data_IF_681086146066
#
_entry.id   IF_681086146066
#
_cell.length_a   1.000
_cell.length_b   1.000
_cell.length_c   1.000
_cell.angle_alpha   90.00
_cell.angle_beta   90.00
_cell.angle_gamma   90.00
#
_symmetry.space_group_name_H-M   'P 1'
#
loop_
_entity.id
_entity.type
_entity.pdbx_description
1 polymer ?
#
# COMPACT_ATOMS: atom_id res chain seq x y z
N UNK A 1 3.25 -20.18 -19.20
CA UNK A 1 3.17 -18.76 -19.01
C UNK A 1 2.03 -18.22 -17.97
N UNK A 2 2.48 -17.41 -17.32
CA UNK A 2 1.46 -17.48 -15.81
C UNK A 2 0.25 -16.42 -16.09
N UNK A 3 -0.73 -16.67 -15.50
CA UNK A 3 -1.94 -16.11 -16.07
C UNK A 3 -1.54 -14.90 -15.01
N UNK A 4 -2.80 -14.13 -15.96
CA UNK A 4 -2.61 -12.35 -14.83
C UNK A 4 -2.94 -12.54 -13.65
N UNK A 5 -3.84 -13.50 -13.04
CA UNK A 5 -4.13 -13.60 -11.77
C UNK A 5 -3.00 -13.91 -10.78
N UNK A 6 -1.88 -15.14 -12.27
CA UNK A 6 -0.78 -15.85 -11.06
C UNK A 6 -0.01 -14.16 -11.10
N UNK A 7 0.46 -14.07 -12.25
CA UNK A 7 0.81 -12.62 -12.14
C UNK A 7 0.48 -11.75 -11.18
N UNK A 8 -0.38 -10.87 -11.17
CA UNK A 8 -0.53 -10.32 -9.96
C UNK A 8 -0.60 -10.54 -8.38
N UNK A 9 -1.03 -12.06 -8.27
CA UNK A 9 -0.51 -12.19 -6.85
C UNK A 9 1.10 -12.79 -6.76
N UNK A 10 1.76 -12.81 -7.56
CA UNK A 10 3.08 -13.34 -7.21
C UNK A 10 4.00 -11.77 -7.19
N UNK A 11 3.60 -10.85 -8.14
CA UNK A 11 4.21 -9.19 -7.78
C UNK A 11 3.65 -8.87 -6.01
N UNK A 12 2.44 -8.91 -5.64
CA UNK A 12 1.66 -9.08 -4.42
C UNK A 12 2.84 -9.34 -3.54
N UNK A 13 2.88 -10.78 -3.91
CA UNK A 13 3.91 -11.93 -2.82
C UNK A 13 5.42 -11.17 -2.96
N UNK A 14 6.24 -10.35 -3.81
CA UNK A 14 7.18 -9.58 -4.02
C UNK A 14 6.99 -8.32 -3.09
N UNK A 15 6.46 -7.49 -3.47
CA UNK A 15 5.68 -6.49 -2.59
C UNK A 15 5.84 -6.62 -0.76
N UNK A 16 5.48 -7.74 -0.59
CA UNK A 16 4.77 -8.23 0.91
C UNK A 16 6.35 -8.70 1.24
N UNK A 17 6.83 -9.26 0.37
CA UNK A 17 8.30 -9.01 1.06
C UNK A 17 9.61 -8.25 0.84
N UNK A 18 9.52 -7.80 0.25
CA UNK A 18 9.90 -6.03 0.15
C UNK A 18 9.77 -5.32 1.57
N UNK A 19 8.16 -4.97 1.56
CA UNK A 19 7.91 -4.34 2.95
C UNK A 19 8.40 -5.12 4.41
N UNK A 20 8.35 -5.98 3.98
CA UNK A 20 8.45 -7.34 5.49
C UNK A 20 9.85 -6.64 5.77
N UNK A 21 10.90 -6.60 5.02
CA UNK A 21 12.42 -6.81 4.82
C UNK A 21 12.56 -4.83 5.75
N UNK A 22 11.83 -4.31 4.73
CA UNK A 22 11.96 -2.88 5.27
C UNK A 22 11.65 -2.50 6.35
N UNK A 23 10.40 -3.24 7.06
CA UNK A 23 10.56 -3.42 8.52
C UNK A 23 11.66 -3.69 9.18
N UNK A 24 11.69 -5.32 8.64
CA UNK A 24 12.61 -5.90 9.58
C UNK A 24 14.01 -5.21 10.00
N UNK A 25 14.26 -4.25 9.11
CA UNK A 25 15.86 -4.02 8.87
C UNK A 25 15.49 -2.38 9.54
N UNK A 26 14.54 -1.88 9.80
CA UNK A 26 14.49 -0.45 10.38
C UNK A 26 14.57 0.37 9.52
N UNK A 27 14.29 0.63 8.13
CA UNK A 27 13.94 1.36 6.99
C UNK A 27 12.71 1.60 6.48
N UNK A 28 11.83 1.25 7.39
CA UNK A 28 10.78 1.78 7.10
C UNK A 28 9.90 2.82 8.76
N UNK A 29 9.03 3.62 8.74
CA UNK A 29 9.24 4.73 8.94
C UNK A 29 8.69 4.47 10.86
N UNK A 30 8.41 2.99 11.58
CA UNK A 30 7.89 2.79 12.46
C UNK A 30 9.09 1.16 12.93
N UNK A 31 9.66 1.27 14.19
CA UNK A 31 9.74 -0.08 14.69
C UNK A 31 9.16 -1.11 14.30
N UNK A 32 10.54 -2.23 14.73
CA UNK A 32 9.85 -3.36 13.54
C UNK A 32 9.21 -4.04 14.82
N UNK A 33 9.23 -4.01 16.13
CA UNK A 33 8.51 -4.40 17.09
C UNK A 33 6.99 -4.17 17.24
N UNK A 34 6.97 -2.85 16.74
CA UNK A 34 5.05 -1.96 16.92
C UNK A 34 4.31 -2.36 15.48
N UNK A 35 5.22 -2.94 14.42
CA UNK A 35 4.35 -3.08 13.59
C UNK A 35 3.93 -4.43 13.04
N UNK A 36 2.78 -4.93 12.48
CA UNK A 36 2.56 -6.24 12.09
C UNK A 36 2.34 -5.72 10.53
N UNK A 37 2.60 -6.96 9.40
CA UNK A 37 2.09 -6.48 8.19
C UNK A 37 1.00 -7.88 7.41
N UNK A 38 0.00 -7.77 6.74
CA UNK A 38 -0.99 -9.23 6.68
C UNK A 38 -1.04 -8.73 4.91
N UNK A 39 -1.00 -9.82 4.60
CA UNK A 39 -1.73 -10.29 3.04
C UNK A 39 -3.28 -10.15 3.02
N UNK A 40 -3.70 -9.73 2.10
CA UNK A 40 -5.40 -9.34 1.85
C UNK A 40 -6.02 -9.29 3.42
N UNK A 41 -5.93 -8.53 3.87
CA UNK A 41 -6.52 -7.59 5.20
C UNK A 41 -7.63 -7.26 4.80
N UNK A 42 -8.64 -7.84 5.71
CA UNK A 42 -10.20 -6.71 5.59
C UNK A 42 -10.28 -5.99 6.66
N UNK A 43 -10.93 -4.99 6.04
CA UNK A 43 -11.30 -3.99 7.00
C UNK A 43 -12.82 -2.98 6.95
N UNK A 44 -13.99 -3.53 7.75
CA UNK A 44 -14.78 -2.87 7.63
C UNK A 44 -15.49 -1.43 7.32
N UNK A 45 -16.00 -1.34 6.23
CA UNK A 45 -16.53 0.02 5.40
C UNK A 45 -18.08 0.32 5.60
N UNK A 46 -18.41 1.07 6.48
CA UNK A 46 -19.71 1.64 6.44
C UNK A 46 -20.60 1.80 5.46
N UNK A 47 -19.97 2.60 4.68
CA UNK A 47 -20.34 2.72 3.23
C UNK A 47 -21.21 1.57 2.26
N UNK A 48 -20.46 0.29 2.72
CA UNK A 48 -20.72 -0.91 1.53
C UNK A 48 -21.36 -1.60 2.68
N UNK A 49 -21.62 -1.91 4.18
CA UNK A 49 -22.18 -2.59 5.19
C UNK A 49 -20.94 -3.69 5.26
N UNK A 50 -20.24 -3.57 4.56
CA UNK A 50 -19.30 -4.89 4.35
C UNK A 50 -18.01 -4.74 4.20
N UNK A 51 -17.14 -5.72 4.24
CA UNK A 51 -15.92 -5.48 4.09
C UNK A 51 -15.15 -4.88 2.93
N UNK A 52 -13.73 -4.10 2.99
CA UNK A 52 -13.12 -3.95 2.18
C UNK A 52 -11.83 -4.60 2.13
N UNK A 53 -11.17 -5.73 1.22
CA UNK A 53 -10.02 -6.12 0.78
C UNK A 53 -8.82 -5.21 0.61
N UNK A 54 -7.73 -5.16 0.97
CA UNK A 54 -6.67 -4.65 0.88
C UNK A 54 -5.48 -5.63 0.42
N UNK A 55 -5.21 -5.18 -0.78
CA UNK A 55 -3.75 -6.44 -0.97
C UNK A 55 -2.93 -6.90 0.46
N UNK A 56 -2.15 -5.46 0.71
CA UNK A 56 -1.22 -6.13 1.95
C UNK A 56 -1.73 -4.81 3.09
N UNK A 57 -1.86 -5.04 4.37
CA UNK A 57 -1.60 -3.92 5.70
C UNK A 57 -0.85 -4.21 6.44
N UNK A 58 -0.41 -2.83 7.07
CA UNK A 58 0.65 -2.61 7.80
C UNK A 58 -0.33 -1.99 8.96
N UNK A 59 0.04 -2.87 10.29
CA UNK A 59 -1.26 -2.17 11.35
C UNK A 59 0.18 -1.87 12.31
N UNK A 60 0.07 -0.46 13.28
CA UNK A 60 0.88 -0.15 13.85
C UNK A 60 0.48 0.37 15.64
N UNK A 61 1.29 -0.20 16.15
CA UNK A 61 0.38 -0.32 17.69
C UNK A 61 1.36 0.50 18.38
N UNK A 62 1.17 1.74 19.05
CA UNK A 62 1.40 2.12 20.43
C UNK A 62 2.46 1.06 21.43
N UNK A 63 2.88 1.19 21.95
CA UNK A 63 3.09 0.19 23.10
C UNK A 63 2.29 -0.16 23.97
N UNK A 64 2.19 -1.42 24.34
CA UNK A 64 1.26 -2.27 25.00
C UNK A 64 -0.72 -1.69 24.66
N UNK A 65 -0.36 -1.16 23.55
CA UNK A 65 -1.83 -0.82 22.99
C UNK A 65 -2.65 -1.81 22.41
N UNK A 66 -4.12 -2.95 22.61
CA UNK A 66 -4.35 -4.13 21.73
C UNK A 66 -4.53 -3.58 20.00
N UNK A 67 -4.97 -2.01 20.07
CA UNK A 67 -5.71 -1.65 18.59
C UNK A 67 -4.41 -1.26 18.20
N UNK A 68 -4.29 -1.09 16.99
CA UNK A 68 -3.68 -0.07 16.16
C UNK A 68 -3.36 1.05 15.93
N UNK A 69 -2.85 1.99 16.00
CA UNK A 69 -2.81 3.65 16.60
C UNK A 69 -2.96 4.00 15.09
N UNK A 70 -2.34 3.82 14.06
CA UNK A 70 -2.88 3.98 12.52
C UNK A 70 -2.19 2.51 11.48
N UNK A 71 -2.84 2.86 10.37
CA UNK A 71 -2.86 1.57 9.60
C UNK A 71 -1.92 2.20 8.29
N UNK A 72 -1.48 1.05 7.20
CA UNK A 72 -0.58 1.37 6.21
C UNK A 72 -1.43 0.61 5.17
N UNK A 73 -1.75 0.80 4.48
CA UNK A 73 -3.38 0.32 3.26
C UNK A 73 -1.71 0.43 2.24
N UNK A 74 -1.61 -0.58 0.92
CA UNK A 74 -1.06 -0.80 -0.10
C UNK A 74 -1.99 -1.60 -1.19
N UNK A 75 -1.79 -1.33 -1.85
CA UNK A 75 -2.57 -1.27 -3.60
C UNK A 75 -1.01 -1.64 -4.51
N UNK A 76 -1.31 -2.77 -4.54
CA UNK A 76 -0.42 -3.49 -5.99
C UNK A 76 -0.93 -3.47 -7.20
N UNK A 77 -0.28 -3.02 -8.73
CA UNK A 77 -0.85 -2.99 -9.60
C UNK A 77 0.28 -3.25 -10.56
N UNK A 78 -0.01 -4.40 -11.23
CA UNK A 78 1.37 -5.11 -12.24
C UNK A 78 0.41 -5.10 -13.82
N UNK A 79 0.58 -4.07 -14.45
CA UNK A 79 0.13 -3.56 -15.66
C UNK A 79 1.21 -3.59 -16.93
N UNK A 80 1.30 -3.88 -17.81
CA UNK A 80 1.81 -3.95 -19.10
C UNK A 80 1.70 -2.22 -19.15
N UNK A 81 0.97 -1.59 -19.04
CA UNK A 81 0.93 -0.25 -20.06
C UNK A 81 1.00 0.31 -18.87
N UNK A 82 0.82 1.78 -18.24
CA UNK A 82 0.63 2.72 -17.61
C UNK A 82 -0.54 3.06 -16.25
N UNK A 83 -0.13 2.95 -15.35
CA UNK A 83 -1.61 3.27 -14.08
C UNK A 83 -1.71 4.24 -14.52
N UNK A 84 -3.13 3.99 -14.74
CA UNK A 84 -4.40 5.11 -15.15
C UNK A 84 -4.39 6.02 -14.06
N UNK A 85 -4.97 7.41 -13.85
CA UNK A 85 -5.54 7.86 -12.93
C UNK A 85 -6.61 7.58 -12.08
N UNK A 86 -7.71 7.10 -12.58
CA UNK A 86 -8.67 6.35 -11.69
C UNK A 86 -8.23 5.49 -10.61
N UNK A 87 -7.20 4.52 -11.22
CA UNK A 87 -6.96 3.81 -9.85
C UNK A 87 -6.37 4.30 -8.61
N UNK A 88 -5.83 5.26 -8.59
CA UNK A 88 -5.57 5.78 -7.31
C UNK A 88 -6.29 6.86 -6.87
N UNK A 89 -7.79 7.12 -7.74
CA UNK A 89 -8.67 7.81 -6.98
C UNK A 89 -9.47 6.82 -6.50
N UNK A 90 -9.72 5.38 -7.12
CA UNK A 90 -10.38 4.06 -6.28
C UNK A 90 -9.60 3.69 -5.41
N UNK A 91 -8.45 3.74 -4.84
CA UNK A 91 -7.49 3.89 -4.19
C UNK A 91 -7.95 4.65 -2.80
N UNK A 92 -8.08 5.91 -3.02
CA UNK A 92 -8.20 6.68 -1.91
C UNK A 92 -9.74 6.64 -1.85
N UNK A 93 -10.39 6.33 -2.55
CA UNK A 93 -11.99 5.92 -1.56
C UNK A 93 -12.25 4.99 -0.96
N UNK A 94 -11.39 3.58 -1.28
CA UNK A 94 -11.18 2.60 -0.30
C UNK A 94 -10.95 2.81 0.99
N UNK A 95 -9.78 3.56 0.94
CA UNK A 95 -8.70 4.32 2.12
C UNK A 95 -9.82 4.94 3.20
N UNK A 96 -10.71 6.12 2.25
CA UNK A 96 -11.65 6.99 3.32
C UNK A 96 -12.58 6.20 3.59
N UNK A 97 -13.25 5.00 3.07
CA UNK A 97 -13.74 4.10 3.85
C UNK A 97 -13.71 3.22 4.99
N UNK A 98 -12.34 2.96 5.16
CA UNK A 98 -11.95 2.58 6.51
C UNK A 98 -12.38 3.15 7.85
N UNK A 99 -13.11 2.80 8.33
CA UNK A 99 -13.84 3.78 9.72
C UNK A 99 -13.33 3.42 10.84
N UNK A 100 -12.86 4.04 11.21
CA UNK A 100 -12.02 4.19 13.16
C UNK A 100 -10.65 3.65 13.01
N UNK A 101 -10.12 4.12 12.21
CA UNK A 101 -8.64 4.56 11.86
C UNK A 101 -7.95 5.64 11.44
N UNK A 102 -6.82 5.91 11.70
CA UNK A 102 -6.01 7.01 11.00
C UNK A 102 -5.10 5.89 10.06
N UNK A 103 -5.41 6.00 8.78
CA UNK A 103 -4.83 5.43 7.32
C UNK A 103 -4.59 6.04 6.65
N UNK A 104 -3.53 5.87 6.04
CA UNK A 104 -2.70 6.21 5.36
C UNK A 104 -2.28 5.14 3.97
N UNK A 105 -2.07 5.78 3.08
CA UNK A 105 -2.11 4.69 1.81
C UNK A 105 -0.42 4.55 1.02
N UNK A 106 0.20 3.29 0.50
CA UNK A 106 1.07 3.15 -0.51
C UNK A 106 0.77 2.30 -1.81
N UNK A 107 0.89 3.14 -2.79
CA UNK A 107 0.47 2.69 -3.84
C UNK A 107 2.02 2.18 -5.15
N UNK A 108 1.50 0.58 -5.64
CA UNK A 108 2.85 0.27 -5.64
C UNK A 108 2.47 -0.04 -6.94
N UNK A 109 3.27 -0.01 -7.77
CA UNK A 109 3.07 -0.43 -9.17
C UNK A 109 4.38 -0.90 -10.53
N UNK A 110 4.52 -2.21 -11.10
CA UNK A 110 5.67 -2.81 -11.94
C UNK A 110 6.03 -1.81 -13.16
N UNK A 111 4.93 -0.70 -13.64
CA UNK A 111 4.89 0.25 -14.60
C UNK A 111 4.69 1.39 -14.54
N UNK A 112 4.72 2.36 -15.14
CA UNK A 112 4.90 3.64 -15.01
C UNK A 112 3.59 4.51 -14.79
N UNK A 113 3.72 5.57 -14.10
CA UNK A 113 2.28 6.29 -13.88
C UNK A 113 1.97 7.37 -14.84
N UNK A 114 0.61 7.30 -15.24
CA UNK A 114 0.20 8.38 -16.19
C UNK A 114 0.36 9.96 -15.82
N UNK A 115 0.21 10.57 -16.92
CA UNK A 115 0.19 12.12 -15.95
C UNK A 115 -0.96 12.47 -15.40
N UNK A 116 -0.52 13.11 -14.00
CA UNK A 116 -1.37 13.31 -13.20
C UNK A 116 -1.65 12.50 -11.81
N UNK A 117 -1.55 11.40 -11.72
CA UNK A 117 -1.28 10.62 -11.59
C UNK A 117 -0.42 10.46 -9.64
N UNK A 118 0.33 10.92 -10.09
CA UNK A 118 1.44 11.29 -9.11
C UNK A 118 0.80 12.69 -8.45
N UNK A 119 0.41 13.44 -8.85
CA UNK A 119 0.30 14.57 -8.56
C UNK A 119 -1.01 14.46 -7.49
N UNK A 120 -2.08 13.20 -7.90
CA UNK A 120 -3.17 12.83 -6.67
C UNK A 120 -2.65 12.28 -5.81
N UNK A 121 -1.72 11.39 -5.86
CA UNK A 121 -1.10 10.72 -4.60
C UNK A 121 -0.60 11.70 -4.05
N UNK A 122 0.49 12.93 -4.24
CA UNK A 122 1.21 14.01 -3.68
C UNK A 122 -0.21 14.42 -2.43
N UNK A 123 -1.15 14.73 -3.15
CA UNK A 123 -1.87 15.54 -3.10
C UNK A 123 -3.33 15.20 -1.63
N UNK A 124 -3.11 13.51 -1.90
CA UNK A 124 -4.17 12.69 -0.76
C UNK A 124 -3.34 12.61 0.56
N UNK A 125 -1.59 12.32 0.37
CA UNK A 125 -0.92 11.76 0.72
C UNK A 125 -0.45 10.42 1.03
N UNK A 126 -0.44 10.35 -0.41
CA UNK A 126 -0.10 8.51 -0.67
C UNK A 126 1.55 8.87 -0.98
N UNK A 127 2.25 7.28 -0.04
CA UNK A 127 3.27 6.88 -0.34
C UNK A 127 3.39 6.41 -2.19
N UNK A 128 4.53 6.36 -2.51
CA UNK A 128 4.33 5.51 -4.30
C UNK A 128 5.72 4.86 -4.48
N UNK A 129 5.33 3.78 -4.68
CA UNK A 129 6.70 2.58 -4.86
C UNK A 129 6.12 2.26 -5.96
N UNK A 130 7.80 1.94 -6.87
CA UNK A 130 7.72 1.49 -7.99
C UNK A 130 8.87 0.24 -8.15
N UNK A 131 8.56 -0.46 -8.99
CA UNK A 131 9.24 -1.68 -8.92
C UNK A 131 10.16 -1.71 -10.49
N UNK A 132 11.16 -1.77 -10.82
CA UNK A 132 12.14 -2.11 -12.32
C UNK A 132 13.00 -3.25 -11.62
N UNK A 133 12.90 -4.33 -12.96
CA UNK A 133 13.12 -5.18 -13.29
C UNK A 133 14.80 -5.33 -12.18
N UNK A 134 15.88 -4.30 -12.82
CA UNK A 134 16.87 -4.42 -12.80
C UNK A 134 17.33 -3.83 -11.22
N UNK A 135 16.91 -2.77 -11.15
CA UNK A 135 17.08 -1.73 -9.47
C UNK A 135 16.21 -2.78 -8.31
N UNK A 136 14.88 -3.15 -8.76
CA UNK A 136 14.20 -3.59 -7.72
C UNK A 136 13.21 -2.44 -7.36
N UNK A 137 12.75 -2.45 -6.13
CA UNK A 137 11.67 -1.49 -5.66
C UNK A 137 12.09 -0.37 -5.39
N UNK A 138 11.80 0.79 -5.67
CA UNK A 138 12.38 2.60 -5.72
C UNK A 138 11.16 2.97 -4.95
N UNK A 139 11.37 3.96 -3.79
CA UNK A 139 10.22 4.60 -3.56
C UNK A 139 10.23 6.11 -4.50
N UNK A 140 9.29 6.81 -5.36
CA UNK A 140 9.14 7.85 -6.10
C UNK A 140 8.14 9.03 -5.45
N UNK A 141 7.90 8.39 -4.15
CA UNK A 141 6.80 9.29 -3.37
C UNK A 141 6.55 8.77 -1.63
N UNK A 142 8.04 9.02 -1.19
CA UNK A 142 8.03 8.41 0.33
C UNK A 142 7.68 9.66 1.69
N UNK A 143 7.75 10.78 1.52
CA UNK A 143 7.57 11.99 2.05
C UNK A 143 5.69 12.07 2.40
N UNK A 144 5.23 11.64 1.51
CA UNK A 144 3.78 11.25 2.25
C UNK A 144 3.54 10.31 3.73
N UNK A 145 4.57 9.76 4.00
CA UNK A 145 4.47 8.64 5.70
C UNK A 145 4.92 9.02 6.30
N UNK A 146 5.84 10.95 5.90
CA UNK A 146 6.72 11.48 6.98
C UNK A 146 6.16 12.64 7.69
N UNK A 147 4.66 12.83 6.95
CA UNK A 147 4.28 14.34 7.42
C UNK A 147 2.94 13.85 8.22
#
# INVERSE_FOLDING_TARGET
MLSTFAKGDLFEEQVFQFLSREIGEGRFFCRPEHCRIFRKRRYYSRDREDDIVFDIAIEIFLPGQPKPSMIVLVECKNYAGTVPVGDIEEFGAKIRQVAGFNAKGIFVSASAFQSGTINIATNQGFGVIRYFPDEGFQWELARALLT
#
